data_IF_700597113523
#
_entry.id   IF_700597113523
#
_cell.length_a   1.000
_cell.length_b   1.000
_cell.length_c   1.000
_cell.angle_alpha   90.00
_cell.angle_beta   90.00
_cell.angle_gamma   90.00
#
_symmetry.space_group_name_H-M   'P 1'
#
loop_
_entity.id
_entity.type
_entity.pdbx_description
1 polymer ?
#
# COMPACT_ATOMS: atom_id res chain seq x y z
N UNK A 1 -26.99 -34.20 19.31
CA UNK A 1 -26.85 -33.25 19.30
C UNK A 1 -25.43 -32.56 19.75
N UNK A 2 -24.57 -32.33 18.92
CA UNK A 2 -23.58 -32.36 19.73
C UNK A 2 -23.08 -30.62 19.16
N UNK A 3 -22.77 -29.86 20.31
CA UNK A 3 -22.39 -28.56 20.61
C UNK A 3 -20.66 -28.34 20.01
N UNK A 4 -20.47 -27.85 18.35
CA UNK A 4 -19.08 -27.67 18.58
C UNK A 4 -18.98 -26.00 19.21
N UNK A 5 -18.23 -26.07 19.61
CA UNK A 5 -17.73 -24.57 19.78
C UNK A 5 -16.44 -24.56 19.59
N UNK A 6 -16.25 -23.72 18.61
CA UNK A 6 -15.42 -23.12 17.82
C UNK A 6 -14.72 -21.36 18.11
N UNK A 7 -13.66 -21.81 19.04
CA UNK A 7 -12.97 -20.53 19.06
C UNK A 7 -13.07 -19.55 18.10
N UNK A 8 -13.20 -18.05 18.85
CA UNK A 8 -12.51 -16.95 18.38
C UNK A 8 -11.47 -16.97 17.62
N UNK A 9 -10.70 -17.48 16.71
CA UNK A 9 -9.24 -17.15 16.19
C UNK A 9 -9.57 -16.03 15.28
N UNK A 10 -9.63 -14.43 16.04
CA UNK A 10 -9.46 -12.87 15.38
C UNK A 10 -8.66 -12.19 16.32
N UNK A 11 -7.46 -12.08 15.77
CA UNK A 11 -6.91 -11.17 16.82
C UNK A 11 -7.93 -10.20 16.40
N UNK A 12 -8.36 -9.60 17.50
CA UNK A 12 -8.92 -8.02 17.87
C UNK A 12 -8.07 -7.05 16.98
N UNK A 13 -8.16 -6.61 15.93
CA UNK A 13 -7.09 -5.30 15.58
C UNK A 13 -7.80 -4.26 16.50
N UNK A 14 -7.00 -3.37 17.15
CA UNK A 14 -7.74 -2.25 17.98
C UNK A 14 -7.83 -1.25 16.81
N UNK A 15 -8.88 -0.96 16.79
CA UNK A 15 -9.00 0.39 15.47
C UNK A 15 -8.63 1.25 16.77
N UNK A 16 -7.81 2.37 15.58
CA UNK A 16 -7.89 3.89 16.42
C UNK A 16 -8.41 4.75 15.13
N UNK A 17 -8.88 6.01 15.86
CA UNK A 17 -9.85 7.09 15.16
C UNK A 17 -8.41 7.40 13.57
N UNK A 18 -9.06 7.35 12.44
CA UNK A 18 -8.90 7.53 11.40
C UNK A 18 -8.10 9.03 11.26
N UNK A 19 -8.47 10.16 11.82
CA UNK A 19 -8.35 11.42 11.68
C UNK A 19 -6.52 11.56 12.70
N UNK A 20 -6.59 11.02 13.83
CA UNK A 20 -5.58 11.04 14.36
C UNK A 20 -4.40 10.01 13.54
N UNK A 21 -4.62 9.15 12.69
CA UNK A 21 -3.50 8.38 11.96
C UNK A 21 -3.34 9.61 10.40
N UNK A 22 -4.60 10.61 10.09
CA UNK A 22 -4.04 11.99 9.25
C UNK A 22 -3.50 12.95 9.24
N UNK A 23 -3.75 13.18 10.71
CA UNK A 23 -2.81 14.47 11.29
C UNK A 23 -1.73 13.76 11.90
N UNK A 24 -1.25 12.29 12.00
CA UNK A 24 -0.23 12.17 12.22
C UNK A 24 1.06 12.05 10.48
N UNK A 25 -0.26 11.75 9.74
CA UNK A 25 0.93 11.28 8.43
C UNK A 25 1.00 12.77 8.70
N UNK A 26 0.11 13.75 8.41
CA UNK A 26 0.10 14.94 8.14
C UNK A 26 1.55 16.15 8.70
N UNK A 27 1.79 16.26 10.04
CA UNK A 27 2.33 16.02 10.81
C UNK A 27 4.37 15.73 10.04
N UNK A 28 4.05 14.15 9.67
CA UNK A 28 5.26 13.34 9.28
C UNK A 28 6.08 14.37 7.52
N UNK A 29 4.61 14.34 7.24
CA UNK A 29 5.03 15.78 5.77
C UNK A 29 5.44 16.58 6.05
N UNK A 30 4.93 17.60 6.66
CA UNK A 30 5.62 19.10 6.81
C UNK A 30 6.81 18.67 7.71
N UNK A 31 7.02 17.65 8.22
CA UNK A 31 8.58 17.34 9.09
C UNK A 31 9.78 17.03 7.90
N UNK A 32 9.30 16.28 6.99
CA UNK A 32 10.27 16.02 6.32
C UNK A 32 10.39 17.21 4.92
N UNK A 33 9.47 18.46 4.65
CA UNK A 33 9.23 19.33 3.89
C UNK A 33 9.96 20.13 4.45
N UNK A 34 10.23 20.63 5.71
CA UNK A 34 11.11 21.35 6.45
C UNK A 34 12.54 21.05 6.98
N UNK A 35 12.62 19.51 6.52
CA UNK A 35 14.40 19.14 6.37
C UNK A 35 14.91 18.69 5.12
N UNK A 36 14.19 18.18 4.09
CA UNK A 36 14.46 17.98 2.82
C UNK A 36 14.74 19.49 1.89
N UNK A 37 15.68 19.19 1.49
CA UNK A 37 15.46 20.37 0.32
C UNK A 37 14.93 20.61 -1.02
N UNK A 38 14.11 19.32 -0.90
CA UNK A 38 13.33 18.95 -2.29
C UNK A 38 11.95 18.62 -2.15
N UNK A 39 10.72 18.39 -3.10
CA UNK A 39 9.36 17.62 -2.85
C UNK A 39 9.82 16.12 -3.74
N UNK A 40 10.89 16.22 -4.13
CA UNK A 40 11.40 14.72 -5.19
C UNK A 40 12.25 14.08 -3.84
N UNK A 41 13.25 14.73 -2.96
CA UNK A 41 13.55 14.15 -1.88
C UNK A 41 12.82 13.42 -0.70
N UNK A 42 11.57 14.07 -0.11
CA UNK A 42 10.51 14.12 0.17
C UNK A 42 9.72 12.86 -0.49
N UNK A 43 9.59 12.62 -1.87
CA UNK A 43 8.94 11.51 -2.14
C UNK A 43 9.79 10.36 -2.09
N UNK A 44 10.93 10.21 -2.55
CA UNK A 44 11.96 8.85 -2.37
C UNK A 44 12.07 8.31 -0.32
N UNK A 45 11.75 9.39 0.14
CA UNK A 45 11.72 9.44 1.83
C UNK A 45 10.39 8.75 1.93
N UNK A 46 9.45 9.64 1.48
CA UNK A 46 8.08 8.63 2.02
C UNK A 46 7.97 7.42 1.16
N UNK A 47 8.36 7.23 0.06
CA UNK A 47 8.58 6.03 -0.87
C UNK A 47 9.39 4.49 -0.02
N UNK A 48 10.36 5.35 0.78
CA UNK A 48 11.18 4.40 1.63
C UNK A 48 10.30 3.83 3.36
N UNK A 49 9.91 4.73 3.03
CA UNK A 49 9.38 4.71 5.19
C UNK A 49 7.77 3.41 4.21
N UNK A 50 7.19 3.98 3.33
CA UNK A 50 5.99 2.84 2.71
C UNK A 50 6.50 1.50 2.64
N UNK A 51 7.78 1.80 1.62
CA UNK A 51 8.53 0.28 1.88
C UNK A 51 8.40 -0.64 3.00
N UNK A 52 9.18 -0.26 3.88
CA UNK A 52 9.24 -0.92 5.49
C UNK A 52 8.32 -1.14 5.83
N UNK A 53 7.32 -0.40 6.22
CA UNK A 53 6.01 -0.62 6.88
C UNK A 53 5.29 -1.44 5.95
N UNK A 54 5.21 -1.90 4.57
CA UNK A 54 4.70 -2.43 3.69
C UNK A 54 5.16 -3.85 4.14
N UNK A 55 6.26 -4.47 3.72
CA UNK A 55 7.44 -5.33 4.62
C UNK A 55 6.68 -5.68 5.20
N UNK A 56 6.60 -5.29 6.59
CA UNK A 56 5.79 -5.64 8.10
C UNK A 56 4.32 -5.74 7.86
N UNK A 57 3.62 -4.99 6.76
CA UNK A 57 2.56 -5.16 6.97
C UNK A 57 2.07 -6.75 5.98
N UNK A 58 2.62 -7.52 4.93
CA UNK A 58 2.71 -7.83 4.71
C UNK A 58 2.29 -9.69 5.45
N UNK A 59 3.13 -9.87 7.09
CA UNK A 59 2.98 -11.09 7.69
C UNK A 59 1.64 -10.59 8.31
N UNK A 60 1.10 -9.95 8.65
CA UNK A 60 -0.09 -9.66 9.18
C UNK A 60 -1.45 -9.69 8.26
N UNK A 61 -0.94 -9.15 6.88
CA UNK A 61 -2.28 -9.46 5.58
C UNK A 61 -2.24 -10.91 5.55
N UNK A 62 -1.13 -11.81 5.38
CA UNK A 62 -1.29 -13.13 5.11
C UNK A 62 -1.53 -14.05 6.29
N UNK A 63 -1.53 -13.90 6.96
CA UNK A 63 -2.12 -14.40 8.85
C UNK A 63 -3.36 -13.98 8.91
N UNK A 64 -3.71 -13.22 8.62
CA UNK A 64 -5.51 -13.20 8.31
C UNK A 64 -6.36 -13.35 7.09
N UNK A 65 -5.46 -13.86 6.35
CA UNK A 65 -5.93 -14.18 4.80
C UNK A 65 -4.95 -15.42 3.89
N UNK A 66 -5.34 -16.40 4.33
CA UNK A 66 -4.04 -17.15 4.04
C UNK A 66 -4.49 -17.93 3.10
N UNK A 67 -5.45 -17.68 2.27
CA UNK A 67 -5.76 -17.55 0.25
C UNK A 67 -5.07 -17.04 -0.67
N UNK A 68 -4.63 -15.73 0.07
CA UNK A 68 -3.34 -14.78 -0.35
C UNK A 68 -2.26 -15.56 -0.68
N UNK A 69 -1.56 -16.11 0.14
CA UNK A 69 -0.20 -16.54 -0.30
C UNK A 69 -0.75 -17.51 -1.83
N UNK A 70 -1.92 -17.89 -2.37
CA UNK A 70 -1.70 -18.50 -3.41
C UNK A 70 -1.88 -17.92 -4.81
N UNK A 71 -1.86 -16.33 -5.22
CA UNK A 71 -2.54 -15.25 -5.56
C UNK A 71 -1.00 -15.39 -6.94
N UNK A 72 -1.36 -16.13 -8.26
CA UNK A 72 -0.16 -16.33 -8.90
C UNK A 72 -0.53 -15.14 -10.38
N UNK A 73 -1.95 -14.90 -10.17
CA UNK A 73 -2.20 -13.99 -11.21
C UNK A 73 -2.57 -12.25 -10.44
N UNK A 74 -2.19 -11.49 -11.69
CA UNK A 74 -2.43 -10.08 -10.68
C UNK A 74 -3.73 -9.65 -10.80
N UNK A 75 -4.91 -9.95 -11.52
CA UNK A 75 -6.33 -9.64 -11.21
C UNK A 75 -6.67 -9.93 -9.31
N UNK A 76 -6.24 -11.35 -8.92
CA UNK A 76 -6.46 -11.72 -7.94
C UNK A 76 -5.83 -10.73 -6.48
N UNK A 77 -4.40 -10.51 -7.43
CA UNK A 77 -3.61 -9.66 -6.14
C UNK A 77 -4.32 -7.87 -6.65
N UNK A 78 -5.10 -7.52 -7.32
CA UNK A 78 -5.54 -6.32 -7.88
C UNK A 78 -6.91 -6.35 -6.72
N UNK A 79 -7.32 -7.03 -6.48
CA UNK A 79 -8.52 -7.35 -5.86
C UNK A 79 -8.46 -7.30 -4.61
N UNK A 80 -7.04 -8.23 -4.46
CA UNK A 80 -6.53 -8.62 -2.60
C UNK A 80 -6.25 -6.76 -2.10
N UNK A 81 -5.59 -6.29 -2.66
CA UNK A 81 -5.15 -4.65 -2.57
C UNK A 81 -6.10 -4.04 -2.58
N UNK A 82 -7.36 -3.71 -3.28
CA UNK A 82 -7.90 -2.91 -3.61
C UNK A 82 -9.12 -3.46 -2.38
N UNK A 83 -9.54 -4.63 -2.06
CA UNK A 83 -11.03 -4.70 -1.69
C UNK A 83 -10.52 -5.42 0.31
N UNK A 84 -9.60 -6.20 0.22
CA UNK A 84 -8.66 -6.57 1.41
C UNK A 84 -7.73 -5.56 2.08
N UNK A 85 -6.62 -5.54 1.66
CA UNK A 85 -5.60 -4.69 2.13
C UNK A 85 -6.21 -3.37 2.64
N UNK A 86 -6.18 -2.09 1.33
CA UNK A 86 -6.53 -1.17 2.06
C UNK A 86 -7.96 -0.90 2.74
N UNK A 87 -8.57 -1.90 2.61
CA UNK A 87 -10.28 -1.72 3.59
C UNK A 87 -9.70 -2.24 4.89
N UNK A 88 -8.68 -3.23 5.21
CA UNK A 88 -8.16 -3.49 6.31
C UNK A 88 -7.23 -2.71 7.10
N UNK A 89 -6.09 -1.77 6.26
CA UNK A 89 -5.03 -0.96 6.72
C UNK A 89 -5.50 0.43 7.40
N UNK A 90 -6.53 1.06 6.07
CA UNK A 90 -6.63 2.60 5.95
C UNK A 90 -8.38 2.98 5.94
N UNK A 91 -9.27 1.32 6.10
CA UNK A 91 -10.54 1.76 5.89
C UNK A 91 -11.24 2.10 4.68
N UNK A 92 -10.63 2.12 3.68
CA UNK A 92 -11.22 2.51 2.34
C UNK A 92 -10.89 1.37 1.74
N UNK A 93 -12.17 1.36 0.36
CA UNK A 93 -11.77 0.66 -0.75
C UNK A 93 -11.52 1.21 -1.94
N UNK A 94 -10.24 0.52 -3.06
CA UNK A 94 -10.01 1.10 -4.31
C UNK A 94 -10.90 0.63 -5.30
N UNK A 95 -10.98 1.51 -6.30
CA UNK A 95 -11.45 0.60 -7.78
C UNK A 95 -9.78 0.18 -8.44
N UNK A 96 -10.18 -1.40 -8.98
CA UNK A 96 -9.19 -1.33 -10.32
C UNK A 96 -9.73 -1.16 -11.45
N UNK A 97 -8.59 -0.26 -12.59
CA UNK A 97 -9.40 0.13 -13.57
C UNK A 97 -8.09 0.02 -14.64
N UNK A 98 -7.83 0.25 -16.05
CA UNK A 98 -7.01 0.83 -16.72
C UNK A 98 -6.09 -0.55 -16.89
N UNK A 99 -6.26 -1.75 -16.91
CA UNK A 99 -5.45 -2.77 -17.00
C UNK A 99 -4.98 -2.60 -18.87
N UNK A 100 -3.79 -2.97 -18.70
CA UNK A 100 -2.68 -3.32 -19.82
C UNK A 100 -3.11 -4.34 -20.74
N UNK A 101 -2.66 -3.90 -21.82
CA UNK A 101 -3.24 -5.40 -22.36
C UNK A 101 -2.45 -7.05 -22.23
N UNK A 102 -1.52 -7.14 -21.95
CA UNK A 102 -1.14 -7.60 -21.22
C UNK A 102 -1.24 -8.40 -19.30
N UNK A 103 -2.11 -7.43 -18.86
CA UNK A 103 -2.42 -8.01 -18.21
C UNK A 103 -1.17 -7.94 -17.12
N UNK A 104 -0.38 -6.95 -16.90
CA UNK A 104 0.89 -6.64 -16.06
C UNK A 104 0.74 -5.83 -15.26
N UNK A 105 -0.36 -4.67 -15.76
CA UNK A 105 -0.32 -3.28 -15.38
C UNK A 105 -1.63 -3.17 -14.79
N UNK A 106 -2.24 -2.14 -13.96
CA UNK A 106 -3.48 -1.75 -13.45
C UNK A 106 -3.81 -0.44 -12.64
N UNK A 107 -4.17 0.05 -12.29
CA UNK A 107 -4.83 1.49 -11.87
C UNK A 107 -5.30 1.00 -10.07
N UNK A 108 -5.32 1.35 -9.24
CA UNK A 108 -5.86 1.42 -8.20
C UNK A 108 -6.47 2.97 -7.94
N UNK A 109 -7.86 3.11 -8.26
CA UNK A 109 -8.46 4.76 -8.08
C UNK A 109 -9.00 4.53 -6.59
N UNK A 110 -8.06 5.54 -5.79
CA UNK A 110 -9.18 5.22 -4.35
C UNK A 110 -9.75 7.17 -4.25
N UNK A 111 -11.16 6.80 -4.86
CA UNK A 111 -12.14 8.14 -4.86
C UNK A 111 -11.95 8.86 -3.50
N UNK A 112 -11.55 8.46 -2.42
CA UNK A 112 -11.53 8.87 -0.95
C UNK A 112 -10.18 8.52 -0.55
N UNK A 113 -8.93 9.18 -0.26
CA UNK A 113 -7.95 9.17 0.10
C UNK A 113 -7.66 9.61 1.81
N UNK A 114 -7.85 8.72 2.40
CA UNK A 114 -7.84 9.48 3.93
C UNK A 114 -6.71 10.02 4.35
N UNK A 115 -5.43 9.78 3.69
CA UNK A 115 -4.43 10.97 3.90
C UNK A 115 -4.46 12.03 3.86
N UNK A 116 -4.87 12.29 2.95
CA UNK A 116 -5.42 13.58 2.41
C UNK A 116 -6.89 14.41 2.87
N UNK A 117 -7.55 14.02 3.47
CA UNK A 117 -8.63 14.15 4.11
C UNK A 117 -8.38 15.87 4.35
N UNK A 118 -7.87 16.49 4.95
CA UNK A 118 -7.53 17.84 5.36
C UNK A 118 -6.03 18.81 4.99
N UNK A 119 -5.84 18.15 3.57
CA UNK A 119 -4.22 18.47 3.42
C UNK A 119 -5.34 19.46 1.92
N UNK A 120 -4.68 20.63 1.50
CA UNK A 120 -4.12 20.80 0.51
C UNK A 120 -2.85 21.59 0.28
N UNK A 121 -2.27 20.96 -0.82
CA UNK A 121 -1.03 21.39 -1.05
C UNK A 121 -0.49 22.53 -2.01
N UNK A 122 0.39 23.12 -1.52
CA UNK A 122 0.19 24.66 -2.48
C UNK A 122 0.96 24.38 -4.04
N UNK A 123 0.39 25.12 -4.60
CA UNK A 123 0.55 24.81 -6.15
C UNK A 123 1.95 24.32 -6.58
N UNK A 124 3.39 25.19 -5.63
CA UNK A 124 4.41 25.18 -5.89
C UNK A 124 4.76 23.85 -5.79
N UNK A 125 4.60 22.96 -4.56
CA UNK A 125 4.62 21.54 -3.91
C UNK A 125 4.26 21.18 -5.40
N UNK A 126 2.56 21.32 -5.61
CA UNK A 126 1.82 20.28 -6.33
C UNK A 126 2.35 19.60 -7.67
N UNK A 127 3.22 20.31 -7.83
CA UNK A 127 3.90 19.68 -9.30
C UNK A 127 4.54 18.45 -9.18
N UNK A 128 5.53 18.61 -7.84
CA UNK A 128 6.28 17.70 -7.99
C UNK A 128 6.08 16.78 -6.25
N UNK A 129 5.61 17.20 -5.49
CA UNK A 129 5.28 16.58 -4.10
C UNK A 129 3.91 15.54 -4.86
N UNK A 130 4.33 14.18 -4.44
CA UNK A 130 3.43 13.28 -4.02
C UNK A 130 2.87 13.07 -3.04
N UNK A 131 1.92 13.77 -2.38
CA UNK A 131 1.76 13.32 -0.65
C UNK A 131 1.15 12.05 -0.48
N UNK A 132 0.74 11.45 -1.06
CA UNK A 132 0.21 9.47 -0.73
C UNK A 132 1.40 8.58 -1.39
N UNK A 133 2.60 9.57 -1.88
CA UNK A 133 3.68 7.93 -2.47
C UNK A 133 3.97 6.93 -1.22
N UNK A 134 3.89 7.56 0.16
CA UNK A 134 3.82 6.54 1.38
C UNK A 134 3.25 4.75 1.15
N UNK A 135 1.82 5.04 0.44
CA UNK A 135 1.18 4.04 -0.09
C UNK A 135 1.79 3.29 -1.48
N UNK A 136 2.28 4.24 -2.30
CA UNK A 136 3.05 3.33 -3.30
C UNK A 136 4.45 2.46 -2.57
N UNK A 137 5.20 2.73 -1.82
CA UNK A 137 6.15 2.27 -1.32
C UNK A 137 5.28 0.95 -0.20
N UNK A 138 4.34 1.36 0.09
CA UNK A 138 3.65 0.19 1.31
C UNK A 138 2.74 -1.24 0.10
N UNK A 139 3.16 -0.97 -1.05
CA UNK A 139 2.30 -2.15 -2.37
C UNK A 139 3.26 -2.46 -2.65
N UNK A 140 4.94 -1.68 -2.73
CA UNK A 140 6.29 -2.53 -2.91
C UNK A 140 6.01 -3.67 -2.15
N UNK A 141 6.42 -3.21 -0.96
CA UNK A 141 7.19 -4.13 -0.10
C UNK A 141 6.38 -4.77 0.43
N UNK A 142 4.62 -4.48 0.51
CA UNK A 142 3.80 -6.11 0.61
C UNK A 142 3.93 -7.30 0.01
N UNK A 143 4.13 -6.13 -1.56
CA UNK A 143 4.13 -7.79 -2.58
C UNK A 143 5.88 -8.38 -2.80
N UNK A 144 6.65 -7.18 -2.86
CA UNK A 144 7.94 -8.36 -2.43
C UNK A 144 8.40 -8.90 -1.52
N UNK A 145 7.48 -9.23 -0.25
CA UNK A 145 7.01 -10.38 0.84
C UNK A 145 6.79 -11.02 0.24
N UNK A 146 5.46 -11.11 -0.82
CA UNK A 146 4.94 -12.39 -1.27
C UNK A 146 5.59 -12.69 -2.77
N UNK A 147 6.98 -12.47 -2.88
CA UNK A 147 7.84 -13.03 -4.27
C UNK A 147 7.26 -12.22 -5.48
N UNK A 148 6.81 -10.98 -5.36
CA UNK A 148 6.46 -10.19 -6.66
C UNK A 148 7.22 -9.10 -6.55
N UNK A 149 8.10 -8.61 -7.64
CA UNK A 149 8.51 -7.62 -7.74
C UNK A 149 7.40 -7.03 -8.83
N UNK A 150 7.23 -5.35 -8.02
CA UNK A 150 6.43 -4.25 -8.76
C UNK A 150 6.91 -3.07 -8.58
N UNK A 151 6.68 -2.35 -9.88
CA UNK A 151 6.70 -1.11 -9.82
C UNK A 151 5.49 -0.33 -9.40
N UNK A 152 5.49 0.97 -8.92
CA UNK A 152 4.41 1.39 -8.31
C UNK A 152 4.81 3.21 -8.43
N UNK A 153 3.61 3.49 -8.85
CA UNK A 153 3.69 5.48 -9.42
C UNK A 153 2.55 5.81 -9.22
N UNK A 154 2.07 7.27 -8.75
CA UNK A 154 1.00 7.90 -8.43
C UNK A 154 1.02 8.60 -9.98
N UNK A 155 -0.45 8.45 -11.25
CA UNK A 155 -0.58 9.24 -12.21
C UNK A 155 -1.52 10.03 -11.98
N UNK A 156 -2.09 10.15 -10.34
CA UNK A 156 -2.98 11.33 -10.60
C UNK A 156 -3.22 11.51 -9.10
N UNK A 157 -3.28 12.40 -8.58
CA UNK A 157 -3.34 12.54 -7.33
C UNK A 157 -4.11 14.57 -7.18
N UNK A 158 -5.55 14.63 -6.65
CA UNK A 158 -6.51 15.68 -6.69
C UNK A 158 -6.93 15.67 -5.14
N UNK A 159 -6.35 16.81 -4.22
CA UNK A 159 -7.55 16.88 -3.63
C UNK A 159 -7.49 15.96 -1.99
N UNK A 160 -8.58 14.61 -2.59
CA UNK A 160 -8.90 13.55 -1.66
C UNK A 160 -8.93 12.77 -2.53
N UNK A 161 -8.48 12.53 -3.79
CA UNK A 161 -8.27 11.42 -4.83
C UNK A 161 -6.92 10.85 -4.79
N UNK A 162 -6.49 9.84 -5.20
CA UNK A 162 -5.38 8.82 -5.75
C UNK A 162 -5.76 7.93 -6.78
N UNK A 163 -4.58 8.22 -7.67
CA UNK A 163 -4.80 7.02 -9.06
C UNK A 163 -3.59 6.53 -8.79
N UNK A 164 -3.04 5.19 -8.76
CA UNK A 164 -1.64 4.50 -7.98
C UNK A 164 -1.72 3.24 -9.24
N UNK A 165 -0.72 3.27 -9.99
CA UNK A 165 -0.22 2.60 -11.24
C UNK A 165 0.40 1.44 -10.26
N UNK A 166 0.19 0.02 -10.64
CA UNK A 166 0.66 -0.94 -9.53
C UNK A 166 1.52 -1.70 -11.11
N UNK A 167 2.34 -2.14 -11.56
CA UNK A 167 2.98 -2.90 -12.52
C UNK A 167 3.93 -4.02 -12.05
N UNK A 168 3.21 -5.17 -12.74
CA UNK A 168 3.88 -6.41 -12.57
C UNK A 168 5.33 -6.66 -13.07
N UNK A 169 6.74 -6.35 -12.56
CA UNK A 169 8.12 -6.60 -13.05
C UNK A 169 8.36 -8.01 -13.32
N UNK A 170 8.34 -8.90 -12.33
CA UNK A 170 8.78 -10.43 -12.11
C UNK A 170 8.55 -11.18 -10.65
N UNK A 171 8.87 -12.56 -10.68
CA UNK A 171 8.52 -13.25 -9.53
C UNK A 171 9.82 -13.60 -8.77
N UNK A 172 9.93 -12.92 -7.91
CA UNK A 172 11.44 -13.02 -7.16
C UNK A 172 11.28 -14.88 -6.60
N UNK A 173 12.59 -14.71 -7.18
CA UNK A 173 12.86 -16.74 -6.45
C UNK A 173 13.67 -16.65 -4.97
N UNK A 174 13.31 -17.67 -4.59
CA UNK A 174 13.84 -17.52 -3.42
C UNK A 174 15.41 -18.50 -3.31
N UNK A 175 16.28 -17.34 -3.19
CA UNK A 175 17.96 -18.17 -3.27
C UNK A 175 18.23 -18.85 -1.79
N UNK A 176 18.01 -20.18 -2.24
CA UNK A 176 18.56 -20.93 -0.65
C UNK A 176 20.02 -20.81 -0.39
N UNK A 177 21.01 -20.34 0.59
CA UNK A 177 21.61 -20.28 0.70
C UNK A 177 22.60 -21.83 0.66
N UNK A 178 23.41 -21.61 0.04
CA UNK A 178 24.59 -23.14 -0.01
C UNK A 178 24.51 -23.40 1.32
N UNK A 179 23.78 -24.63 1.45
CA UNK A 179 24.58 -25.39 2.70
C UNK A 179 25.24 -25.98 2.58
N UNK A 180 26.12 -25.64 4.02
CA UNK A 180 27.25 -25.88 3.81
C UNK A 180 27.15 -27.40 4.58
N UNK A 181 27.86 -27.86 3.52
CA UNK A 181 27.60 -29.56 3.99
C UNK A 181 28.37 -30.22 5.43
#
# INVERSE_FOLDING_TARGET
>A
MSKQTKFPMGIDSKKISGELFTLTYGALVAELLRDLESPQAVNQQLDKMGYNIGLRLADDLLAKNSQIQRCTDMHQVADVLAKVALRGYLGVTAQVSNWSARNDEFSLVLESNPLAEFVEVPSELAQDLRYSQIICGAIRGALEMMHMEVQTFIVQEQSQSVEIRVKFIRILQESVPPGDD
#
